data_IF_402083204076
#
_entry.id   IF_402083204076
#
_cell.length_a   1.000
_cell.length_b   1.000
_cell.length_c   1.000
_cell.angle_alpha   90.00
_cell.angle_beta   90.00
_cell.angle_gamma   90.00
#
_symmetry.space_group_name_H-M   'P 1'
#
loop_
_entity.id
_entity.type
_entity.pdbx_description
1 polymer ?
#
# COMPACT_ATOMS: atom_id res chain seq x y z
N UNK A 1 -15.48 -82.79 10.77
CA UNK A 1 -16.61 -83.42 10.48
C UNK A 1 -17.63 -82.40 11.16
N UNK A 2 -19.07 -83.39 10.61
CA UNK A 2 -19.52 -82.17 10.02
C UNK A 2 -21.56 -82.34 10.65
N UNK A 3 -22.58 -81.35 9.98
CA UNK A 3 -22.71 -81.35 8.59
C UNK A 3 -23.49 -79.68 8.29
N UNK A 4 -23.13 -79.59 6.81
CA UNK A 4 -24.32 -78.93 6.15
C UNK A 4 -26.07 -78.70 6.09
N UNK A 5 -26.32 -78.14 5.73
CA UNK A 5 -27.25 -78.23 4.53
C UNK A 5 -28.16 -76.63 4.41
N UNK A 6 -28.20 -76.29 2.84
CA UNK A 6 -28.78 -75.38 2.15
C UNK A 6 -30.17 -75.26 1.81
N UNK A 7 -30.86 -74.08 1.65
CA UNK A 7 -31.63 -73.70 0.40
C UNK A 7 -32.44 -72.19 1.10
N UNK A 8 -33.12 -71.52 0.07
CA UNK A 8 -32.62 -70.88 -0.99
C UNK A 8 -33.73 -69.88 -1.69
N UNK A 9 -33.53 -68.72 -1.90
CA UNK A 9 -34.73 -68.12 -2.85
C UNK A 9 -35.99 -67.13 -2.62
N UNK A 10 -36.05 -65.90 -2.73
CA UNK A 10 -36.77 -65.70 -3.75
C UNK A 10 -37.01 -63.87 -3.50
N UNK A 11 -36.16 -63.10 -4.48
CA UNK A 11 -36.87 -62.29 -5.54
C UNK A 11 -37.74 -61.08 -5.33
N UNK A 12 -37.93 -59.83 -5.53
CA UNK A 12 -38.23 -58.95 -5.44
C UNK A 12 -39.49 -58.43 -6.80
N UNK A 13 -40.65 -57.79 -6.58
CA UNK A 13 -40.87 -57.11 -7.99
C UNK A 13 -41.13 -55.51 -7.94
N UNK A 14 -40.43 -54.73 -8.76
CA UNK A 14 -41.04 -53.46 -9.90
C UNK A 14 -41.55 -52.23 -8.53
N UNK A 15 -40.96 -51.25 -9.87
CA UNK A 15 -41.06 -50.19 -9.83
C UNK A 15 -42.71 -49.40 -10.55
N UNK A 16 -43.32 -48.58 -10.32
CA UNK A 16 -43.62 -47.73 -10.88
C UNK A 16 -44.30 -46.21 -10.91
N UNK A 17 -43.53 -45.33 -11.28
CA UNK A 17 -43.83 -44.18 -11.74
C UNK A 17 -45.07 -43.19 -11.78
N UNK A 18 -44.31 -41.76 -11.88
CA UNK A 18 -45.83 -40.63 -11.79
C UNK A 18 -45.44 -39.56 -11.28
N UNK A 19 -44.47 -38.97 -11.63
CA UNK A 19 -45.15 -37.02 -12.04
C UNK A 19 -43.67 -36.46 -12.61
N UNK A 20 -43.68 -36.17 -13.87
CA UNK A 20 -42.85 -35.29 -14.68
C UNK A 20 -44.08 -34.93 -16.06
N UNK A 21 -43.89 -33.40 -15.59
CA UNK A 21 -44.53 -32.25 -16.87
C UNK A 21 -45.69 -32.49 -17.05
N UNK A 22 -47.06 -31.26 -17.03
CA UNK A 22 -47.20 -30.40 -17.83
C UNK A 22 -48.05 -29.58 -17.51
N UNK A 23 -48.26 -28.47 -17.24
CA UNK A 23 -47.67 -27.15 -18.51
C UNK A 23 -48.14 -25.66 -17.68
N UNK A 24 -47.23 -24.78 -18.73
CA UNK A 24 -47.10 -23.71 -18.70
C UNK A 24 -48.56 -22.53 -18.87
N UNK A 25 -48.48 -21.71 -17.82
CA UNK A 25 -49.29 -20.27 -18.91
C UNK A 25 -50.67 -19.75 -18.94
N UNK A 26 -51.28 -19.19 -18.74
CA UNK A 26 -51.92 -17.55 -18.74
C UNK A 26 -52.25 -16.83 -17.73
N UNK A 27 -51.26 -15.58 -17.20
CA UNK A 27 -51.41 -14.60 -17.33
C UNK A 27 -52.66 -13.32 -17.23
N UNK A 28 -52.07 -12.73 -16.04
CA UNK A 28 -52.80 -11.34 -15.71
C UNK A 28 -54.52 -11.49 -14.77
N UNK A 29 -54.10 -11.50 -13.63
CA UNK A 29 -54.37 -10.08 -12.60
C UNK A 29 -53.30 -10.36 -11.35
N UNK A 30 -52.28 -9.42 -11.30
CA UNK A 30 -51.54 -9.66 -10.28
C UNK A 30 -50.52 -8.34 -10.25
N UNK A 31 -50.55 -7.07 -11.15
CA UNK A 31 -49.91 -6.27 -11.63
C UNK A 31 -50.49 -5.54 -11.01
N UNK A 32 -50.02 -5.09 -9.67
CA UNK A 32 -50.36 -3.35 -8.63
C UNK A 32 -50.24 -3.80 -7.24
N UNK A 33 -48.82 -4.20 -6.87
CA UNK A 33 -48.71 -4.43 -5.63
C UNK A 33 -47.39 -4.86 -5.21
N UNK A 34 -46.40 -3.29 -5.57
CA UNK A 34 -45.33 -3.05 -4.49
C UNK A 34 -44.01 -3.17 -5.40
N UNK A 35 -43.98 -3.05 -6.59
CA UNK A 35 -42.47 -2.50 -6.97
C UNK A 35 -42.23 -0.89 -5.85
N UNK A 36 -41.30 -0.78 -5.77
CA UNK A 36 -41.16 0.41 -4.60
C UNK A 36 -40.82 -0.65 -3.18
N UNK A 37 -39.57 -0.73 -2.32
CA UNK A 37 -38.59 0.02 -2.12
C UNK A 37 -37.40 -0.81 -2.32
N UNK A 38 -36.33 0.05 -3.04
CA UNK A 38 -34.82 -0.03 -3.70
C UNK A 38 -33.64 -0.79 -2.67
N UNK A 39 -33.08 -1.18 -2.84
CA UNK A 39 -31.74 -1.31 -2.49
C UNK A 39 -31.33 -1.12 -0.84
N UNK A 40 -31.46 -2.07 -0.15
CA UNK A 40 -31.18 -1.56 1.43
C UNK A 40 -30.46 -2.45 2.08
N UNK A 41 -29.93 -3.09 1.19
CA UNK A 41 -28.73 -4.25 1.82
C UNK A 41 -26.99 -4.28 1.54
N UNK A 42 -26.49 -3.28 1.20
CA UNK A 42 -25.26 -2.56 0.95
C UNK A 42 -25.27 -1.46 0.99
N UNK A 43 -25.46 -1.06 1.85
CA UNK A 43 -24.88 0.60 2.21
C UNK A 43 -24.99 0.58 3.64
N UNK A 44 -23.67 -0.09 4.10
CA UNK A 44 -23.62 0.56 5.42
C UNK A 44 -21.37 0.37 5.53
N UNK A 45 -20.73 0.00 4.66
CA UNK A 45 -19.13 0.67 5.02
C UNK A 45 -19.66 2.08 4.68
N UNK A 46 -19.72 2.70 6.05
CA UNK A 46 -19.54 3.92 6.09
C UNK A 46 -18.64 5.13 5.47
N UNK A 47 -19.26 5.71 5.01
CA UNK A 47 -18.77 6.98 4.50
C UNK A 47 -17.88 7.44 5.59
N UNK A 48 -16.68 7.08 6.14
CA UNK A 48 -15.43 7.46 6.78
C UNK A 48 -14.62 8.14 5.55
N UNK A 49 -14.48 8.68 4.34
CA UNK A 49 -13.45 9.06 3.47
C UNK A 49 -14.03 10.48 3.27
N UNK A 50 -14.00 11.38 4.69
CA UNK A 50 -14.49 12.78 4.82
C UNK A 50 -13.29 13.58 5.22
N UNK A 51 -11.85 12.78 5.52
CA UNK A 51 -10.85 13.14 6.23
C UNK A 51 -9.46 12.67 5.52
N UNK A 52 -9.46 11.76 4.65
CA UNK A 52 -7.99 11.55 4.23
C UNK A 52 -7.77 12.93 3.39
N UNK A 53 -7.36 13.45 3.96
CA UNK A 53 -6.24 14.56 3.53
C UNK A 53 -5.43 13.72 2.36
N UNK A 54 -5.60 13.08 1.51
CA UNK A 54 -4.76 12.27 0.20
C UNK A 54 -3.56 13.44 0.07
N UNK A 55 -2.73 13.48 0.48
CA UNK A 55 -1.52 13.65 -0.01
C UNK A 55 -0.88 13.76 -1.13
N UNK A 56 -1.79 14.61 -1.98
CA UNK A 56 -1.62 14.70 -2.92
C UNK A 56 -0.70 15.22 -3.84
N UNK A 57 0.10 14.20 -4.66
CA UNK A 57 1.32 14.88 -5.19
C UNK A 57 0.92 15.27 -6.61
N UNK A 58 1.28 16.66 -6.86
CA UNK A 58 1.11 17.34 -7.65
C UNK A 58 2.61 17.55 -8.17
N UNK A 59 3.42 16.38 -8.48
CA UNK A 59 4.90 16.44 -8.57
C UNK A 59 5.34 16.12 -10.08
N UNK A 60 5.68 17.63 -10.73
CA UNK A 60 6.56 16.89 -12.37
C UNK A 60 7.64 15.99 -12.24
N UNK A 61 8.05 15.60 -10.98
CA UNK A 61 9.38 15.23 -11.05
C UNK A 61 9.50 13.38 -11.24
N UNK A 62 10.64 12.61 -11.86
CA UNK A 62 10.48 11.09 -12.11
C UNK A 62 10.24 10.69 -10.55
N UNK A 63 9.47 9.74 -10.68
CA UNK A 63 9.13 8.82 -9.29
C UNK A 63 10.13 7.46 -9.90
N UNK A 64 10.53 6.99 -8.52
CA UNK A 64 11.10 5.75 -8.60
C UNK A 64 10.58 4.99 -7.48
N UNK A 65 10.41 3.42 -7.73
CA UNK A 65 10.16 2.63 -6.89
C UNK A 65 11.42 2.01 -6.44
N UNK A 66 11.83 2.07 -5.06
CA UNK A 66 13.02 1.47 -3.99
C UNK A 66 12.11 0.76 -3.13
N UNK A 67 12.89 -0.48 -2.99
CA UNK A 67 12.77 -1.56 -1.92
C UNK A 67 13.65 -1.68 -1.06
N UNK A 68 12.97 -2.12 0.39
CA UNK A 68 14.09 -2.46 1.35
C UNK A 68 13.24 -3.42 2.04
N UNK A 69 13.75 -5.05 1.97
CA UNK A 69 13.12 -6.38 1.81
C UNK A 69 11.74 -6.41 1.31
N UNK A 70 10.75 -6.58 1.67
CA UNK A 70 9.47 -6.41 1.31
C UNK A 70 8.84 -4.69 0.91
N UNK A 71 9.49 -4.26 1.80
CA UNK A 71 8.58 -2.61 1.62
C UNK A 71 8.98 -2.23 0.13
N UNK A 72 8.28 -1.44 -0.38
CA UNK A 72 8.23 -0.57 -1.09
C UNK A 72 7.93 0.65 -0.99
N UNK A 73 8.73 1.64 -1.55
CA UNK A 73 8.27 3.28 -1.66
C UNK A 73 8.87 3.61 -2.80
N UNK A 74 7.65 4.52 -3.30
CA UNK A 74 7.39 5.29 -4.64
C UNK A 74 8.10 6.71 -3.99
N UNK A 75 9.59 7.17 -4.37
CA UNK A 75 10.48 8.27 -4.50
C UNK A 75 10.53 9.23 -5.37
N UNK A 76 10.01 10.21 -5.47
CA UNK A 76 10.66 11.45 -6.40
C UNK A 76 11.83 11.58 -6.25
N UNK A 77 12.50 12.09 -7.49
CA UNK A 77 14.17 12.03 -7.56
C UNK A 77 13.77 13.85 -7.97
N UNK A 78 14.83 14.26 -6.85
CA UNK A 78 16.20 15.28 -6.87
C UNK A 78 17.09 15.07 -7.88
N UNK A 79 17.52 15.53 -8.86
CA UNK A 79 18.62 15.39 -9.30
C UNK A 79 19.63 16.37 -9.96
N UNK A 80 18.99 17.93 -10.01
CA UNK A 80 19.70 19.09 -10.12
C UNK A 80 19.24 19.70 -9.08
N UNK A 81 20.71 20.86 -9.05
CA UNK A 81 20.64 21.57 -7.63
C UNK A 81 19.07 22.86 -7.42
N UNK A 82 18.52 22.54 -8.14
CA UNK A 82 17.32 23.29 -7.75
C UNK A 82 15.99 22.23 -7.53
N UNK A 83 16.22 21.04 -7.72
CA UNK A 83 15.54 20.52 -7.21
C UNK A 83 15.96 19.61 -6.06
N UNK A 84 16.92 19.78 -5.80
CA UNK A 84 18.23 19.16 -4.52
C UNK A 84 17.78 20.46 -3.40
N UNK A 85 18.09 21.87 -4.01
CA UNK A 85 17.64 22.67 -2.84
C UNK A 85 16.26 23.13 -2.57
N UNK A 86 15.31 22.59 -3.16
CA UNK A 86 13.95 22.40 -2.85
C UNK A 86 13.72 21.53 -1.79
N UNK A 87 13.62 20.68 -2.41
CA UNK A 87 13.59 19.06 -2.10
C UNK A 87 11.73 19.23 -1.08
N UNK A 88 11.71 18.78 -0.20
CA UNK A 88 10.04 18.72 0.40
C UNK A 88 9.66 19.77 0.86
N UNK A 89 10.09 20.94 0.99
CA UNK A 89 10.09 22.31 1.40
C UNK A 89 8.59 22.61 0.37
N UNK A 90 7.63 23.38 1.25
CA UNK A 90 6.23 24.17 0.32
C UNK A 90 5.06 22.61 0.94
N UNK A 91 5.77 21.80 0.85
CA UNK A 91 5.00 19.79 0.79
C UNK A 91 3.65 20.31 2.50
N UNK A 92 2.33 19.95 2.24
CA UNK A 92 1.82 19.96 3.26
C UNK A 92 1.86 18.52 4.15
N UNK A 93 2.43 17.46 3.46
CA UNK A 93 2.54 16.20 3.85
C UNK A 93 3.23 15.55 3.14
N UNK A 94 3.94 14.15 3.64
CA UNK A 94 4.40 13.25 2.73
C UNK A 94 3.97 11.70 3.45
N UNK A 95 3.23 11.01 2.14
CA UNK A 95 2.77 9.63 2.69
C UNK A 95 3.84 8.28 3.69
N UNK A 96 3.06 7.34 3.88
CA UNK A 96 4.61 6.53 5.00
C UNK A 96 5.30 5.75 3.84
N UNK A 97 4.67 5.43 2.07
CA UNK A 97 4.86 4.53 1.43
C UNK A 97 5.48 5.43 0.17
N UNK A 98 5.50 6.81 0.59
CA UNK A 98 6.58 7.79 -0.17
C UNK A 98 7.92 8.53 0.17
N UNK A 99 8.45 8.52 -0.60
CA UNK A 99 9.77 9.48 -0.19
C UNK A 99 10.55 10.63 -1.40
N UNK A 100 11.31 11.10 -1.09
CA UNK A 100 12.19 11.92 -2.07
C UNK A 100 13.59 11.30 -2.00
N UNK A 101 13.99 11.05 -3.07
CA UNK A 101 15.29 10.24 -3.59
C UNK A 101 16.44 11.76 -4.12
N UNK A 102 17.14 11.89 -3.57
CA UNK A 102 18.16 13.28 -3.98
C UNK A 102 19.38 11.61 -4.79
N UNK A 103 19.81 12.29 -5.84
CA UNK A 103 20.71 11.40 -6.18
C UNK A 103 21.95 12.29 -7.18
N UNK A 104 23.31 12.30 -6.30
CA UNK A 104 24.68 12.80 -6.92
C UNK A 104 25.37 12.06 -7.49
N UNK A 105 26.18 12.59 -8.44
CA UNK A 105 26.86 11.85 -9.05
C UNK A 105 28.62 11.47 -8.30
N UNK A 106 28.78 11.84 -7.14
CA UNK A 106 29.48 11.25 -6.23
C UNK A 106 29.35 11.03 -4.94
N UNK A 107 30.31 10.58 -3.72
CA UNK A 107 29.87 10.20 -2.38
C UNK A 107 30.91 11.11 -2.04
N UNK A 108 29.81 11.97 -0.86
CA UNK A 108 30.55 12.95 -0.57
C UNK A 108 29.69 13.36 0.36
N UNK A 109 29.98 14.34 1.89
CA UNK A 109 29.37 15.25 2.08
C UNK A 109 28.13 15.89 2.11
N UNK A 110 27.14 15.57 1.86
CA UNK A 110 25.33 16.13 1.53
C UNK A 110 24.95 16.74 2.95
N UNK A 111 24.50 17.84 3.05
CA UNK A 111 23.61 18.35 3.99
C UNK A 111 22.57 19.03 3.98
N UNK A 112 21.69 18.65 5.00
CA UNK A 112 20.38 19.04 4.86
C UNK A 112 19.80 19.73 5.82
N UNK A 113 18.45 20.52 5.65
CA UNK A 113 18.12 21.48 6.91
C UNK A 113 16.58 20.77 6.70
N UNK A 114 15.83 21.99 7.17
CA UNK A 114 14.16 22.12 7.44
C UNK A 114 13.82 23.59 7.03
N UNK A 115 14.68 24.65 6.14
CA UNK A 115 14.24 25.70 5.21
C UNK A 115 12.78 25.11 5.02
N UNK A 116 11.66 25.93 5.53
CA UNK A 116 10.12 26.03 4.75
C UNK A 116 10.27 24.65 4.87
N UNK A 117 10.04 23.82 5.65
CA UNK A 117 9.25 22.62 5.82
C UNK A 117 8.30 22.61 6.96
N UNK A 118 7.49 21.61 6.54
CA UNK A 118 5.76 22.02 7.26
C UNK A 118 5.73 20.45 7.99
N UNK A 119 6.53 19.94 8.36
CA UNK A 119 5.87 18.05 8.70
C UNK A 119 7.41 17.63 9.32
N UNK A 120 7.74 16.52 10.06
CA UNK A 120 9.22 16.19 10.50
C UNK A 120 9.29 14.95 9.62
N UNK A 121 10.77 15.04 9.35
CA UNK A 121 11.11 13.67 8.52
C UNK A 121 12.58 13.00 8.78
N UNK A 122 12.81 11.80 8.37
CA UNK A 122 13.77 11.09 8.69
C UNK A 122 14.45 10.91 8.02
N UNK A 123 16.07 11.68 7.58
CA UNK A 123 16.98 11.55 6.28
C UNK A 123 17.75 10.49 6.39
N UNK A 124 17.89 9.81 5.42
CA UNK A 124 18.56 8.64 5.44
C UNK A 124 20.03 8.88 4.36
N UNK A 125 21.07 8.49 4.88
CA UNK A 125 22.45 8.97 3.96
C UNK A 125 22.92 7.44 3.23
N UNK A 126 23.18 7.81 1.78
CA UNK A 126 23.48 6.31 0.95
C UNK A 126 24.26 6.18 0.68
N UNK A 127 25.19 4.98 0.56
CA UNK A 127 26.56 4.97 -0.52
C UNK A 127 26.38 4.75 -1.31
N UNK A 128 27.66 3.83 -2.76
CA UNK A 128 27.47 4.08 -3.46
C UNK A 128 27.03 2.79 -4.17
N UNK A 129 26.94 2.07 -2.89
CA UNK A 129 26.06 0.06 -2.96
C UNK A 129 24.54 0.65 -2.33
N UNK A 130 23.73 1.90 -2.41
CA UNK A 130 22.80 2.05 -1.55
C UNK A 130 22.69 1.34 -0.36
N UNK A 131 23.42 1.47 0.26
CA UNK A 131 23.38 1.03 1.99
C UNK A 131 23.36 1.82 2.80
N UNK A 132 22.50 1.78 3.93
CA UNK A 132 22.18 3.65 4.69
C UNK A 132 23.71 3.58 5.51
N UNK A 133 24.33 4.50 5.74
CA UNK A 133 25.36 4.57 5.85
C UNK A 133 25.18 5.35 7.30
N UNK A 134 24.07 6.38 7.56
CA UNK A 134 23.56 7.07 8.46
C UNK A 134 21.94 7.51 8.54
N UNK A 135 21.30 7.48 9.70
CA UNK A 135 19.90 7.79 9.55
C UNK A 135 19.86 9.03 10.93
N UNK A 136 19.43 10.50 10.41
CA UNK A 136 19.02 11.09 11.16
C UNK A 136 17.59 11.00 11.35
N UNK A 137 16.94 10.94 12.86
CA UNK A 137 15.35 10.56 13.17
C UNK A 137 14.76 11.66 12.89
N UNK A 138 14.00 11.81 13.05
CA UNK A 138 12.63 12.82 14.05
C UNK A 138 13.04 14.68 13.65
N UNK A 139 13.73 14.49 12.52
CA UNK A 139 14.26 16.02 11.96
C UNK A 139 13.10 16.98 12.22
N UNK A 140 12.94 18.19 12.73
CA UNK A 140 11.77 18.86 12.97
C UNK A 140 11.69 20.26 11.91
N UNK A 141 11.29 20.71 11.39
CA UNK A 141 11.44 22.21 10.96
C UNK A 141 11.60 23.35 12.05
N UNK A 142 11.51 23.17 13.19
CA UNK A 142 11.94 24.02 14.24
C UNK A 142 13.86 23.87 14.39
N UNK A 143 14.09 22.87 13.41
CA UNK A 143 15.46 22.86 13.99
C UNK A 143 16.12 23.75 12.76
N UNK A 144 15.85 24.57 12.21
CA UNK A 144 16.16 25.21 10.94
C UNK A 144 16.44 26.85 12.19
N UNK A 145 18.13 27.51 11.75
CA UNK A 145 18.38 26.71 10.39
C UNK A 145 19.83 26.09 10.66
N UNK A 146 19.87 24.95 11.69
CA UNK A 146 20.75 24.03 11.98
C UNK A 146 21.02 23.51 10.33
N UNK A 147 22.33 22.57 10.31
CA UNK A 147 22.45 21.40 8.94
C UNK A 147 22.73 20.18 9.77
N UNK A 148 22.30 19.10 9.14
CA UNK A 148 22.61 17.59 9.20
C UNK A 148 23.82 17.25 7.67
N UNK A 149 24.60 16.87 8.52
CA UNK A 149 25.51 16.38 7.32
C UNK A 149 26.49 15.07 7.44
N UNK A 150 26.08 14.83 6.90
CA UNK A 150 26.64 12.81 6.25
C UNK A 150 27.18 12.55 4.89
N UNK A 151 28.09 12.01 4.84
CA UNK A 151 28.75 10.85 3.29
C UNK A 151 27.73 10.23 3.32
N UNK A 152 27.11 10.34 1.84
CA UNK A 152 25.94 9.79 1.04
C UNK A 152 26.31 10.59 -0.37
N UNK A 153 25.93 9.39 -1.40
CA UNK A 153 26.11 9.42 -2.91
C UNK A 153 24.28 9.79 -2.83
N UNK A 154 23.57 8.94 -2.32
CA UNK A 154 22.18 9.25 -2.43
C UNK A 154 21.89 9.65 -0.78
N UNK A 155 20.92 10.30 -0.67
CA UNK A 155 20.00 10.56 0.40
C UNK A 155 18.81 10.65 0.04
N UNK A 156 17.63 9.61 1.09
CA UNK A 156 16.45 9.72 0.88
C UNK A 156 15.55 10.05 1.92
N UNK A 157 14.80 10.88 2.16
CA UNK A 157 13.98 11.64 2.94
C UNK A 157 12.78 10.38 3.28
N UNK A 158 12.08 10.16 3.95
CA UNK A 158 10.81 9.72 4.43
C UNK A 158 10.24 10.53 5.48
N UNK A 159 8.54 10.16 5.91
CA UNK A 159 8.44 10.75 6.91
C UNK A 159 8.72 10.30 8.35
N UNK A 160 8.43 11.00 9.21
CA UNK A 160 9.57 11.05 10.66
C UNK A 160 8.81 9.91 11.28
N UNK A 161 9.69 8.99 11.73
CA UNK A 161 9.75 7.56 12.54
C UNK A 161 9.36 6.40 11.02
N UNK A 162 9.28 6.87 10.16
CA UNK A 162 8.79 5.77 8.86
C UNK A 162 10.45 4.94 8.88
N UNK A 163 11.21 5.35 8.87
CA UNK A 163 12.60 4.37 8.82
C UNK A 163 12.42 3.43 10.06
N UNK A 164 11.95 3.74 10.59
CA UNK A 164 11.46 2.67 12.38
C UNK A 164 10.59 1.82 11.72
N UNK A 165 9.48 2.63 11.40
CA UNK A 165 8.09 1.46 10.97
C UNK A 165 8.42 0.52 10.13
N UNK A 166 9.35 0.63 8.96
CA UNK A 166 10.06 -0.39 7.93
C UNK A 166 10.76 -1.34 8.00
N UNK A 167 11.64 -1.00 9.82
CA UNK A 167 12.85 -1.59 9.92
C UNK A 167 14.18 -1.46 9.03
N UNK A 168 14.28 -0.11 8.80
CA UNK A 168 15.70 0.21 7.91
C UNK A 168 16.36 0.84 9.13
N UNK A 169 17.34 0.56 8.98
CA UNK A 169 18.59 0.87 10.01
C UNK A 169 20.03 0.91 9.00
N UNK A 170 21.09 1.48 9.62
CA UNK A 170 22.34 1.75 9.38
C UNK A 170 23.33 0.02 8.61
N UNK A 171 22.61 -0.30 7.77
CA UNK A 171 23.17 -1.20 6.73
C UNK A 171 22.49 -2.17 6.06
N UNK A 172 20.74 -1.57 6.49
CA UNK A 172 19.89 -1.62 5.20
C UNK A 172 20.31 -1.27 4.19
N UNK A 173 20.07 -2.35 2.51
CA UNK A 173 20.37 -2.40 1.54
C UNK A 173 18.93 -2.05 0.66
N UNK A 174 19.27 -0.26 0.24
CA UNK A 174 18.20 -0.24 -1.17
C UNK A 174 18.30 -0.40 -2.24
N UNK A 175 17.10 -1.31 -2.87
CA UNK A 175 17.33 -1.78 -4.88
C UNK A 175 16.10 -1.22 -5.38
N UNK A 176 16.70 -0.55 -6.79
CA UNK A 176 16.36 0.23 -7.78
C UNK A 176 16.95 -0.04 -8.73
#
# INVERSE_FOLDING_TARGET
>A
MPKNNRAKIKLAPRFYTGWRAIGFVLLLVGLAGWVVVSKGLFDNVSTSRLAQTECTALSSLREQVISVGDVQIVAEQAINNTEQAHGLSDRDCLADNRGMLFVYDSLESRCFWMKDMKFDIDILWLDNDRRVSYIEHDVSPGTYPKSFCHIGRYVLELGAGVAKRYDVSTGSRFVW
#
